data_IF_954072861698
#
_entry.id   IF_954072861698
#
_cell.length_a   1.000
_cell.length_b   1.000
_cell.length_c   1.000
_cell.angle_alpha   90.00
_cell.angle_beta   90.00
_cell.angle_gamma   90.00
#
_symmetry.space_group_name_H-M   'P 1'
#
loop_
_entity.id
_entity.type
_entity.pdbx_description
1 polymer ?
#
# COMPACT_ATOMS: atom_id res chain seq x y z
N UNK A 1 1.36 8.73 -32.58
CA UNK A 1 1.74 8.71 -33.64
C UNK A 1 2.42 6.97 -33.76
N UNK A 2 1.89 6.16 -35.25
CA UNK A 2 2.22 4.97 -35.66
C UNK A 2 3.63 5.65 -36.35
N UNK A 3 4.55 4.82 -35.86
CA UNK A 3 6.10 4.92 -36.39
C UNK A 3 6.37 3.69 -37.24
N UNK A 4 7.89 3.74 -38.06
CA UNK A 4 8.10 2.66 -38.87
C UNK A 4 7.84 1.42 -39.13
N UNK A 5 8.27 0.98 -38.07
CA UNK A 5 8.05 -0.55 -37.48
C UNK A 5 6.81 -0.14 -36.79
N UNK A 6 5.98 0.28 -36.87
CA UNK A 6 4.35 -0.02 -37.25
C UNK A 6 3.82 -0.02 -35.37
N UNK A 7 4.89 0.56 -34.50
CA UNK A 7 4.51 0.77 -33.05
C UNK A 7 4.22 2.40 -32.66
N UNK A 8 3.09 2.27 -31.49
CA UNK A 8 2.52 3.68 -31.28
C UNK A 8 3.45 4.28 -30.09
N UNK A 9 3.95 5.83 -30.83
CA UNK A 9 4.81 6.52 -30.22
C UNK A 9 4.22 7.71 -29.45
N UNK A 10 4.56 8.05 -28.12
CA UNK A 10 4.24 9.13 -27.69
C UNK A 10 5.31 10.08 -27.90
N UNK A 11 4.88 11.33 -28.63
CA UNK A 11 5.39 12.53 -28.93
C UNK A 11 6.01 13.33 -27.83
N UNK A 12 5.91 13.12 -26.46
CA UNK A 12 6.07 13.85 -25.43
C UNK A 12 7.19 13.36 -24.84
N UNK A 13 7.57 12.07 -24.96
CA UNK A 13 8.82 11.60 -24.17
C UNK A 13 9.26 10.25 -25.02
N UNK A 14 8.68 10.35 -26.63
CA UNK A 14 9.29 9.46 -27.86
C UNK A 14 8.97 8.17 -27.35
N UNK A 15 8.57 7.41 -25.82
CA UNK A 15 8.27 5.91 -25.67
C UNK A 15 7.41 5.81 -26.83
N UNK A 16 7.97 4.05 -27.32
CA UNK A 16 7.15 3.69 -28.43
C UNK A 16 6.38 2.18 -27.56
N UNK A 17 5.27 2.02 -28.19
CA UNK A 17 4.20 1.10 -28.02
C UNK A 17 3.77 0.14 -28.93
N UNK A 18 3.45 -1.23 -28.13
CA UNK A 18 2.84 -2.23 -29.17
C UNK A 18 1.95 -1.97 -29.50
N UNK A 19 0.47 -0.82 -29.07
CA UNK A 19 -0.34 -1.29 -28.92
C UNK A 19 -0.92 0.44 -28.79
N UNK A 20 -2.35 0.81 -29.33
CA UNK A 20 -2.90 2.12 -29.18
C UNK A 20 -3.36 2.84 -27.97
N UNK A 21 -3.88 1.60 -27.15
CA UNK A 21 -4.62 1.06 -25.88
C UNK A 21 -3.45 1.55 -24.98
N UNK A 22 -2.31 1.25 -25.07
CA UNK A 22 -1.67 1.57 -24.08
C UNK A 22 -0.35 2.68 -24.19
N UNK A 23 -0.44 3.12 -25.76
CA UNK A 23 -0.08 4.62 -25.66
C UNK A 23 -1.19 5.36 -25.14
N UNK A 24 -2.25 5.26 -25.38
CA UNK A 24 -3.36 6.31 -25.09
C UNK A 24 -3.49 6.19 -23.21
N UNK A 25 -3.35 5.25 -22.61
CA UNK A 25 -3.11 5.03 -20.91
C UNK A 25 -1.54 5.98 -20.28
N UNK A 26 -0.98 5.59 -21.42
CA UNK A 26 0.25 6.10 -21.09
C UNK A 26 0.65 8.11 -20.90
N UNK A 27 -0.28 8.28 -21.78
CA UNK A 27 -0.96 9.36 -22.65
C UNK A 27 -1.18 10.19 -21.01
N UNK A 28 -2.41 9.37 -20.48
CA UNK A 28 -3.32 9.41 -19.76
C UNK A 28 -2.82 9.44 -17.98
N UNK A 29 -1.83 9.26 -18.06
CA UNK A 29 -1.33 8.60 -16.36
C UNK A 29 0.06 8.79 -16.50
N UNK A 30 0.54 8.61 -17.42
CA UNK A 30 1.91 8.55 -16.79
C UNK A 30 3.02 9.86 -17.92
N UNK A 31 2.70 10.33 -18.78
CA UNK A 31 3.54 11.13 -19.62
C UNK A 31 3.16 12.47 -19.15
N UNK A 32 4.07 12.62 -18.48
CA UNK A 32 3.88 14.54 -17.61
C UNK A 32 2.79 14.48 -16.47
N UNK A 33 1.96 13.54 -16.24
CA UNK A 33 1.67 13.08 -14.94
C UNK A 33 1.93 12.89 -14.01
N UNK A 34 1.55 13.50 -12.75
CA UNK A 34 1.58 13.19 -11.63
C UNK A 34 0.48 11.91 -10.75
N UNK A 35 1.58 11.26 -10.02
CA UNK A 35 0.31 9.86 -9.82
C UNK A 35 -0.72 10.76 -8.96
N UNK A 36 -1.85 10.38 -9.53
CA UNK A 36 -3.06 10.62 -9.04
C UNK A 36 -4.18 9.80 -7.94
N UNK A 37 -3.51 8.30 -8.05
CA UNK A 37 -3.88 7.34 -7.05
C UNK A 37 -3.44 7.71 -5.71
N UNK A 38 -4.29 8.24 -4.64
CA UNK A 38 -3.06 8.03 -3.58
C UNK A 38 -3.81 6.42 -2.96
N UNK A 39 -2.60 5.62 -2.44
CA UNK A 39 -2.94 4.47 -1.32
C UNK A 39 -3.58 4.63 -0.23
N UNK A 40 -4.68 4.01 0.09
CA UNK A 40 -5.00 4.35 1.36
C UNK A 40 -4.20 3.68 2.31
N UNK A 41 -3.57 3.35 2.43
CA UNK A 41 -3.07 2.48 3.30
C UNK A 41 -1.17 3.24 3.45
N UNK A 42 -0.80 4.25 2.56
CA UNK A 42 0.72 4.23 2.56
C UNK A 42 0.64 5.61 1.63
N UNK A 43 0.94 6.92 2.90
CA UNK A 43 1.09 7.92 1.75
C UNK A 43 2.04 8.26 0.59
N UNK A 44 2.35 7.32 -0.25
CA UNK A 44 2.59 6.83 -1.97
C UNK A 44 1.44 7.17 -2.62
N UNK A 45 2.04 8.14 -3.50
CA UNK A 45 0.70 8.01 -4.85
C UNK A 45 1.42 7.25 -6.05
N UNK A 46 0.55 6.59 -6.77
CA UNK A 46 0.40 5.86 -7.89
C UNK A 46 -0.38 6.58 -9.43
N UNK A 47 0.07 6.02 -10.29
CA UNK A 47 -0.42 6.78 -11.36
C UNK A 47 -1.33 5.80 -12.25
N UNK A 48 -1.66 4.37 -11.70
CA UNK A 48 -2.49 3.74 -12.08
C UNK A 48 -3.68 3.52 -10.64
N UNK A 49 -4.38 3.10 -11.21
CA UNK A 49 -5.30 2.42 -9.89
C UNK A 49 -5.14 1.61 -8.88
N UNK A 50 -5.01 0.41 -9.68
CA UNK A 50 -4.01 -0.40 -9.19
C UNK A 50 -2.65 0.06 -8.39
N UNK A 51 -2.31 0.08 -6.82
CA UNK A 51 -1.08 -0.09 -6.76
C UNK A 51 -0.33 -1.27 -6.41
N UNK A 52 0.34 -0.84 -7.15
CA UNK A 52 1.49 -2.12 -7.09
C UNK A 52 2.26 -2.18 -6.53
N UNK A 53 1.74 -2.94 -4.93
CA UNK A 53 2.69 -2.77 -3.92
C UNK A 53 3.86 -3.54 -4.14
N UNK A 54 5.15 -2.93 -3.37
CA UNK A 54 6.63 -3.40 -4.07
C UNK A 54 6.57 -4.74 -3.74
N UNK A 55 7.03 -5.88 -4.68
CA UNK A 55 6.49 -7.11 -5.03
C UNK A 55 8.39 -7.49 -5.09
N UNK A 56 8.83 -8.42 -4.35
CA UNK A 56 9.75 -9.07 -4.64
C UNK A 56 9.38 -10.44 -4.51
N UNK A 57 10.11 -11.63 -5.49
CA UNK A 57 10.14 -12.90 -5.30
C UNK A 57 8.67 -13.06 -5.08
N UNK A 58 7.47 -12.78 -5.94
CA UNK A 58 6.16 -12.81 -5.70
C UNK A 58 5.52 -12.33 -4.30
N UNK A 59 5.63 -12.13 -3.38
CA UNK A 59 5.32 -11.61 -2.02
C UNK A 59 5.57 -10.05 -1.51
N UNK A 60 4.40 -9.91 -1.20
CA UNK A 60 3.80 -7.97 -0.96
C UNK A 60 4.54 -8.00 -0.20
N UNK A 61 5.01 -7.10 -0.10
CA UNK A 61 5.93 -6.35 1.28
C UNK A 61 5.22 -5.54 1.89
N UNK A 62 5.11 -5.57 3.34
CA UNK A 62 4.53 -4.38 4.23
C UNK A 62 5.53 -2.83 3.99
N UNK A 63 5.27 -1.83 3.51
CA UNK A 63 5.92 -0.46 3.08
C UNK A 63 6.29 0.18 5.14
N UNK A 64 5.49 -0.42 5.69
CA UNK A 64 5.71 0.02 7.12
C UNK A 64 6.76 -0.96 8.18
N UNK A 65 6.69 -2.12 7.95
CA UNK A 65 7.68 -2.99 8.66
C UNK A 65 8.31 -4.03 7.80
N UNK A 66 8.19 -3.57 6.83
CA UNK A 66 9.32 -5.15 6.32
C UNK A 66 8.47 -6.41 5.72
N UNK A 67 7.63 -6.67 6.51
CA UNK A 67 7.15 -8.14 6.29
C UNK A 67 6.25 -8.62 5.03
N UNK A 68 6.72 -9.71 4.80
CA UNK A 68 6.33 -10.36 3.24
C UNK A 68 4.74 -10.99 3.64
N UNK A 69 4.22 -10.95 2.19
CA UNK A 69 3.17 -11.82 2.31
C UNK A 69 2.85 -12.46 1.04
N UNK A 70 2.50 -13.48 1.06
CA UNK A 70 2.00 -14.25 -0.03
C UNK A 70 0.86 -13.78 -0.63
N UNK A 71 0.63 -13.87 -1.92
CA UNK A 71 -0.49 -13.29 -2.76
C UNK A 71 -1.98 -13.69 -2.48
N UNK A 72 -1.97 -14.70 -1.68
CA UNK A 72 -3.28 -15.51 -0.41
C UNK A 72 -3.75 -14.99 0.64
N UNK A 73 -2.33 -14.32 1.44
CA UNK A 73 -1.91 -13.59 2.38
C UNK A 73 -2.68 -12.25 2.26
N UNK A 74 -3.53 -11.69 3.33
CA UNK A 74 -4.31 -10.16 2.60
C UNK A 74 -3.58 -9.76 3.45
N UNK A 75 -2.53 -9.21 2.78
CA UNK A 75 -2.10 -7.92 3.33
C UNK A 75 -2.50 -6.71 3.49
N UNK A 76 -3.99 -6.85 3.05
CA UNK A 76 -4.88 -5.71 2.92
C UNK A 76 -5.28 -5.57 4.42
N UNK A 77 -5.73 -6.57 4.86
CA UNK A 77 -5.65 -6.68 6.25
C UNK A 77 -4.53 -6.91 7.91
N UNK A 78 -3.46 -6.71 7.18
CA UNK A 78 -2.66 -6.56 7.82
C UNK A 78 -2.28 -4.88 7.93
N UNK A 79 -2.42 -4.58 6.74
CA UNK A 79 -1.88 -2.62 7.09
C UNK A 79 -3.69 -2.44 6.74
N UNK A 80 -4.47 -2.62 7.50
CA UNK A 80 -6.16 -2.31 8.31
C UNK A 80 -5.70 -2.74 9.71
N UNK A 81 -5.44 -3.47 10.17
CA UNK A 81 -5.27 -4.68 11.46
C UNK A 81 -3.97 -4.39 12.17
N UNK A 82 -2.75 -4.13 11.81
CA UNK A 82 -1.64 -4.29 12.21
C UNK A 82 -0.94 -3.49 12.05
N UNK A 83 -0.89 -3.05 10.87
CA UNK A 83 0.50 -1.91 10.59
C UNK A 83 -0.47 -0.69 10.06
N UNK A 84 -1.59 -0.46 10.44
CA UNK A 84 -2.45 0.69 9.87
C UNK A 84 -3.09 1.31 11.38
N UNK A 85 -3.21 0.79 12.67
CA UNK A 85 -3.21 1.10 14.11
C UNK A 85 -2.04 1.13 15.13
N UNK A 86 -1.48 2.25 15.48
CA UNK A 86 -1.12 1.81 16.79
C UNK A 86 -1.75 0.89 18.02
N UNK A 87 -2.19 -0.17 17.35
CA UNK A 87 -2.42 -1.40 18.69
C UNK A 87 -0.86 -1.44 20.04
N UNK A 88 -0.25 -0.47 20.03
CA UNK A 88 0.31 -0.20 21.60
C UNK A 88 -0.76 0.49 22.54
N UNK A 89 -1.74 -0.37 23.02
CA UNK A 89 -2.47 0.46 23.92
C UNK A 89 -1.89 0.68 24.77
N UNK A 90 -2.16 2.04 25.07
CA UNK A 90 -1.47 2.53 26.44
C UNK A 90 -2.94 2.12 27.46
N UNK A 91 -2.37 1.73 28.78
CA UNK A 91 -3.15 1.57 29.65
C UNK A 91 -3.24 3.47 30.04
N UNK A 92 -4.87 3.69 30.41
CA UNK A 92 -4.95 4.77 30.89
C UNK A 92 -4.52 4.91 32.17
N UNK A 93 -4.07 4.34 32.94
CA UNK A 93 -3.81 4.30 34.30
C UNK A 93 -1.94 4.36 34.91
N UNK A 94 -1.35 3.24 33.39
CA UNK A 94 -0.30 3.39 33.91
C UNK A 94 0.92 3.79 32.64
N UNK A 95 2.16 3.62 32.34
CA UNK A 95 3.02 3.66 31.53
C UNK A 95 2.89 2.23 30.60
N UNK A 96 2.37 1.07 30.67
CA UNK A 96 2.17 0.07 29.93
C UNK A 96 1.59 -0.07 29.00
N UNK A 97 2.33 -0.52 27.47
CA UNK A 97 1.94 -0.89 26.44
C UNK A 97 1.63 -2.18 26.03
N UNK A 98 0.45 -2.73 25.83
CA UNK A 98 -0.21 -3.84 25.38
C UNK A 98 -0.30 -4.04 23.94
N UNK A 99 -0.05 -5.11 22.83
CA UNK A 99 0.24 -5.18 21.64
C UNK A 99 -1.60 -5.97 21.39
N UNK A 100 -2.14 -5.95 22.17
CA UNK A 100 -3.50 -6.21 21.74
C UNK A 100 -5.01 -6.43 22.92
N UNK A 101 -6.05 -6.37 22.21
CA UNK A 101 -7.11 -5.18 23.68
C UNK A 101 -7.29 -6.30 24.83
N UNK A 102 -7.47 -7.95 24.37
CA UNK A 102 -7.61 -8.51 25.53
C UNK A 102 -6.24 -8.86 26.52
N UNK A 103 -5.70 -8.61 25.76
CA UNK A 103 -4.05 -8.58 27.07
C UNK A 103 -4.39 -7.10 27.55
N UNK A 104 -4.82 -6.17 26.76
CA UNK A 104 -5.31 -4.71 27.78
C UNK A 104 -6.33 -5.21 29.07
N UNK A 105 -7.46 -5.53 28.94
CA UNK A 105 -8.63 -5.71 29.55
C UNK A 105 -7.76 -6.71 30.62
N UNK A 106 -7.28 -7.96 30.65
CA UNK A 106 -6.79 -8.43 31.45
C UNK A 106 -6.26 -7.91 32.58
N UNK A 107 -5.18 -6.70 32.07
CA UNK A 107 -4.11 -6.01 32.81
C UNK A 107 -5.31 -4.88 33.35
N UNK A 108 -6.14 -4.75 32.89
CA UNK A 108 -6.91 -3.37 33.43
C UNK A 108 -7.74 -4.23 34.66
N UNK A 109 -8.14 -5.20 34.87
CA UNK A 109 -8.80 -6.29 35.44
C UNK A 109 -8.17 -6.24 36.51
N UNK A 110 -6.85 -6.94 36.37
CA UNK A 110 -5.95 -7.51 37.31
C UNK A 110 -5.14 -7.11 38.01
N UNK A 111 -4.68 -6.01 37.46
CA UNK A 111 -3.41 -4.88 37.87
C UNK A 111 -4.44 -3.56 38.01
N UNK A 112 -5.29 -2.90 37.72
CA UNK A 112 -5.75 -2.07 38.29
C UNK A 112 -7.73 -1.95 38.42
N UNK A 113 -7.66 -3.58 38.63
CA UNK A 113 -9.36 -3.87 38.98
C UNK A 113 -10.76 -2.95 38.03
N UNK A 114 -10.63 -2.23 37.18
CA UNK A 114 -11.57 -1.79 36.23
C UNK A 114 -11.89 -3.33 35.29
N UNK A 115 -13.33 -3.01 35.94
CA UNK A 115 -14.33 -4.04 35.13
C UNK A 115 -14.76 -3.95 34.21
#
# INVERSE_FOLDING_TARGET
>A
MKDPDGRYQCLTCYKSYKQKGHLSRHRKYECGVDPQFSCSLCSKKFRHRSPRLPSDDGKLMCPRCGKRYGPTLNLVAHLQFECGKQMILQCPLCPRKCKRDDILQSHLRNIHRIT
#
